data_IF_839332423166
#
_entry.id   IF_839332423166
#
_cell.length_a   1.000
_cell.length_b   1.000
_cell.length_c   1.000
_cell.angle_alpha   90.00
_cell.angle_beta   90.00
_cell.angle_gamma   90.00
#
_symmetry.space_group_name_H-M   'P 1'
#
loop_
_entity.id
_entity.type
_entity.pdbx_description
1 polymer ?
#
# COMPACT_ATOMS: atom_id res chain seq x y z
N UNK A 1 -18.14 7.27 -30.80
CA UNK A 1 -17.86 6.59 -29.52
C UNK A 1 -17.49 6.65 -28.20
N UNK A 2 -18.00 7.32 -27.05
CA UNK A 2 -16.98 8.13 -26.34
C UNK A 2 -16.69 7.36 -25.60
N UNK A 3 -15.08 7.10 -24.98
CA UNK A 3 -14.13 6.51 -24.45
C UNK A 3 -14.40 7.24 -23.38
N UNK A 4 -15.12 6.70 -22.05
CA UNK A 4 -14.88 7.57 -20.39
C UNK A 4 -13.44 7.14 -19.80
N UNK A 5 -13.07 8.65 -20.38
CA UNK A 5 -11.29 8.75 -19.20
C UNK A 5 -11.75 8.86 -18.03
N UNK A 6 -11.71 7.76 -17.15
CA UNK A 6 -11.46 8.26 -15.31
C UNK A 6 -10.26 8.43 -15.28
N UNK A 7 -10.11 9.59 -15.32
CA UNK A 7 -9.06 10.59 -14.39
C UNK A 7 -8.92 10.03 -12.79
N UNK A 8 -8.24 9.11 -12.21
CA UNK A 8 -8.40 9.18 -10.90
C UNK A 8 -7.39 10.34 -10.54
N UNK A 9 -8.18 10.42 -9.59
CA UNK A 9 -7.84 12.18 -8.90
C UNK A 9 -6.84 11.10 -7.76
N UNK A 10 -5.20 11.76 -7.74
CA UNK A 10 -4.35 11.38 -6.78
C UNK A 10 -4.63 12.62 -5.70
N UNK A 11 -5.05 12.12 -4.59
CA UNK A 11 -5.65 12.48 -3.43
C UNK A 11 -3.84 12.76 -2.86
N UNK A 12 -3.27 13.85 -2.91
CA UNK A 12 -2.11 14.60 -1.89
C UNK A 12 -2.23 14.45 -0.35
N UNK A 13 -2.38 13.44 0.40
CA UNK A 13 -2.53 13.11 1.77
C UNK A 13 -1.59 14.18 2.60
N UNK A 14 -1.95 15.61 2.22
CA UNK A 14 -1.75 16.83 3.30
C UNK A 14 -2.54 16.76 4.89
N UNK A 15 -1.04 16.07 5.81
CA UNK A 15 -1.97 15.83 6.78
C UNK A 15 -2.59 16.98 7.95
N UNK A 16 -3.77 16.96 7.47
CA UNK A 16 -5.05 17.89 8.26
C UNK A 16 -5.72 16.77 9.00
N UNK A 17 -4.60 16.70 10.70
CA UNK A 17 -5.63 15.81 11.78
C UNK A 17 -6.94 16.68 12.12
N UNK A 18 -7.97 16.77 10.95
CA UNK A 18 -9.24 16.97 11.94
C UNK A 18 -9.54 15.46 12.64
N UNK A 19 -10.05 15.87 13.62
CA UNK A 19 -10.24 14.28 14.04
C UNK A 19 -11.45 13.73 12.60
N UNK A 20 -11.08 12.79 12.37
CA UNK A 20 -11.63 11.84 11.51
C UNK A 20 -12.21 10.71 12.36
N UNK A 21 -13.88 10.50 11.80
CA UNK A 21 -14.29 9.96 12.17
C UNK A 21 -14.01 8.01 11.96
N UNK A 22 -14.07 7.12 12.64
CA UNK A 22 -13.66 5.64 12.31
C UNK A 22 -14.11 4.96 10.95
N UNK A 23 -14.86 5.38 10.21
CA UNK A 23 -15.48 4.85 9.17
C UNK A 23 -15.26 5.65 8.52
N UNK A 24 -14.58 7.20 8.54
CA UNK A 24 -14.07 7.97 7.17
C UNK A 24 -12.41 7.23 6.87
N UNK A 25 -11.74 7.31 8.23
CA UNK A 25 -10.66 6.45 8.42
C UNK A 25 -10.50 5.01 7.41
N UNK A 26 -11.24 4.16 7.73
CA UNK A 26 -11.07 2.61 7.43
C UNK A 26 -11.75 2.60 5.71
N UNK A 27 -12.97 3.65 5.44
CA UNK A 27 -12.88 4.16 3.72
C UNK A 27 -11.49 4.98 3.20
N UNK A 28 -10.86 5.46 3.84
CA UNK A 28 -9.70 5.87 3.50
C UNK A 28 -8.62 5.12 3.15
N UNK A 29 -8.48 3.94 4.44
CA UNK A 29 -7.22 2.77 4.11
C UNK A 29 -7.79 2.34 3.41
N UNK A 30 -9.25 1.64 2.86
CA UNK A 30 -9.60 0.79 1.39
C UNK A 30 -9.45 1.57 0.48
N UNK A 31 -9.23 2.51 0.07
CA UNK A 31 -9.18 3.58 -0.91
C UNK A 31 -7.40 3.43 -1.64
N UNK A 32 -6.58 3.61 -0.14
CA UNK A 32 -5.49 3.68 -0.40
C UNK A 32 -5.01 2.15 -0.49
N UNK A 33 -5.45 0.68 0.20
CA UNK A 33 -4.75 -0.36 0.05
C UNK A 33 -5.47 -0.79 -1.75
N UNK A 34 -6.53 -0.35 -2.41
CA UNK A 34 -6.59 -0.54 -3.65
C UNK A 34 -6.05 0.33 -4.59
N UNK A 35 -5.96 1.51 -4.66
CA UNK A 35 -4.85 2.17 -5.12
C UNK A 35 -3.72 1.77 -4.94
N UNK A 36 -3.17 1.48 -3.90
CA UNK A 36 -1.85 0.71 -3.86
C UNK A 36 -1.24 -0.18 -4.57
N UNK A 37 -2.32 -1.38 -4.64
CA UNK A 37 -2.44 -2.43 -5.46
C UNK A 37 -2.39 -1.78 -6.86
N UNK A 38 -3.25 -1.20 -7.87
CA UNK A 38 -3.01 -1.11 -8.44
C UNK A 38 -1.84 -0.46 -9.25
N UNK A 39 -1.40 0.53 -8.31
CA UNK A 39 -0.10 1.26 -8.52
C UNK A 39 1.01 0.21 -8.73
N UNK A 40 1.07 -0.78 -8.17
CA UNK A 40 2.07 -2.06 -8.34
C UNK A 40 1.55 -2.79 -9.01
N UNK A 41 0.76 -2.91 -9.72
CA UNK A 41 -0.04 -3.69 -10.87
C UNK A 41 0.95 -3.19 -11.75
N UNK A 42 0.18 -1.95 -12.14
CA UNK A 42 0.65 -1.01 -13.35
C UNK A 42 2.39 -0.61 -13.59
N UNK A 43 3.14 -0.64 -12.49
CA UNK A 43 4.62 -1.15 -12.72
C UNK A 43 4.88 -2.13 -13.23
N UNK A 44 4.36 -3.16 -12.76
CA UNK A 44 4.87 -4.41 -13.58
C UNK A 44 4.39 -4.75 -14.97
N UNK A 45 3.44 -4.58 -15.47
CA UNK A 45 2.94 -4.58 -16.99
C UNK A 45 3.59 -3.72 -17.71
N UNK A 46 4.65 -2.48 -17.16
CA UNK A 46 5.36 -2.01 -17.95
C UNK A 46 7.08 -2.05 -18.12
N UNK A 47 7.59 -3.07 -17.48
CA UNK A 47 8.79 -2.98 -17.27
C UNK A 47 9.28 -1.56 -16.92
N UNK A 48 8.58 -1.18 -15.89
CA UNK A 48 8.97 0.36 -15.66
C UNK A 48 8.92 1.60 -16.53
N UNK A 49 7.99 1.17 -17.97
CA UNK A 49 6.66 2.33 -18.62
C UNK A 49 5.81 2.37 -18.35
N UNK A 50 5.82 3.06 -17.38
CA UNK A 50 4.11 3.15 -16.32
C UNK A 50 3.01 3.83 -16.94
N UNK A 51 2.37 2.54 -17.23
CA UNK A 51 0.82 3.23 -17.73
C UNK A 51 -0.02 3.67 -16.72
N UNK A 52 0.24 3.90 -15.43
CA UNK A 52 0.18 4.98 -14.39
C UNK A 52 0.49 6.46 -14.63
N UNK A 53 -0.51 7.23 -14.61
CA UNK A 53 0.06 8.93 -14.95
C UNK A 53 0.20 9.65 -14.07
N UNK A 54 0.33 8.85 -12.24
CA UNK A 54 0.96 9.78 -11.47
C UNK A 54 2.17 9.38 -11.38
N UNK A 55 2.93 9.67 -9.73
CA UNK A 55 3.71 9.39 -9.25
C UNK A 55 3.84 8.33 -8.76
N UNK A 56 5.33 7.63 -9.11
CA UNK A 56 5.27 6.17 -9.03
C UNK A 56 6.23 6.32 -6.98
N UNK A 57 5.36 5.60 -6.22
CA UNK A 57 6.14 6.01 -5.14
C UNK A 57 6.38 4.28 -4.50
N UNK A 58 8.01 4.45 -4.21
CA UNK A 58 8.15 3.17 -3.88
C UNK A 58 7.29 2.42 -2.53
N UNK A 59 7.19 0.64 -3.05
CA UNK A 59 6.37 -0.31 -2.13
C UNK A 59 7.03 -0.07 -1.10
N UNK A 60 8.19 0.68 -0.34
CA UNK A 60 8.24 0.81 0.86
C UNK A 60 7.37 1.71 1.71
N UNK A 61 7.43 2.64 1.02
CA UNK A 61 6.72 3.68 0.84
C UNK A 61 5.28 3.90 1.20
N UNK A 62 4.38 3.41 0.23
CA UNK A 62 3.34 2.80 0.52
C UNK A 62 2.73 2.24 1.43
N UNK A 63 3.61 1.04 2.11
CA UNK A 63 3.65 0.08 3.32
C UNK A 63 4.03 1.38 4.66
N UNK A 64 4.33 1.81 4.20
CA UNK A 64 4.93 2.74 5.42
C UNK A 64 3.79 3.70 5.75
N UNK A 65 2.81 4.69 4.98
CA UNK A 65 1.80 4.99 4.50
C UNK A 65 0.92 4.33 5.04
N UNK A 66 0.58 3.15 4.27
CA UNK A 66 -0.68 2.40 5.20
C UNK A 66 -0.48 2.48 6.83
N UNK A 67 0.48 1.64 7.36
CA UNK A 67 1.15 1.55 8.08
C UNK A 67 0.72 2.66 9.84
N UNK A 68 0.87 3.72 8.82
CA UNK A 68 0.97 5.02 9.88
C UNK A 68 -0.42 5.66 9.63
N UNK A 69 -1.43 5.32 9.12
CA UNK A 69 -2.72 5.45 8.74
C UNK A 69 -3.82 4.58 9.87
N UNK A 70 -3.69 3.24 10.06
CA UNK A 70 -3.25 2.38 10.60
C UNK A 70 -3.65 2.29 12.21
N UNK A 71 -2.08 3.09 12.50
CA UNK A 71 -2.04 3.33 13.55
C UNK A 71 -2.34 4.55 14.12
N UNK A 72 -2.53 5.79 12.97
CA UNK A 72 -3.28 7.01 13.99
C UNK A 72 -4.52 6.65 13.76
N UNK A 73 -5.42 5.98 12.92
CA UNK A 73 -7.08 5.58 13.55
C UNK A 73 -7.24 4.76 14.71
N UNK A 74 -5.68 3.62 14.98
CA UNK A 74 -5.90 2.82 15.95
C UNK A 74 -5.67 3.90 17.35
N UNK A 75 -4.99 5.33 17.21
CA UNK A 75 -4.52 6.34 18.41
C UNK A 75 -6.04 6.77 18.40
N UNK A 76 -6.49 7.22 17.59
CA UNK A 76 -8.25 7.53 17.87
C UNK A 76 -9.09 7.40 18.21
N UNK A 77 -9.40 5.95 18.15
CA UNK A 77 -9.85 4.66 18.57
C UNK A 77 -9.61 4.57 20.12
N UNK A 78 -8.94 4.49 20.80
CA UNK A 78 -7.95 4.54 22.01
C UNK A 78 -8.28 5.91 22.75
N UNK A 79 -8.13 6.93 22.21
CA UNK A 79 -8.10 8.25 22.65
C UNK A 79 -9.78 8.56 23.17
N UNK A 80 -10.56 8.39 21.99
CA UNK A 80 -12.05 8.41 22.45
C UNK A 80 -13.07 7.53 21.65
N UNK A 81 -13.56 6.57 21.92
CA UNK A 81 -14.23 5.70 21.15
C UNK A 81 -15.71 5.91 20.66
N UNK A 82 -16.36 7.01 21.59
CA UNK A 82 -17.36 7.77 21.42
C UNK A 82 -17.20 8.56 20.48
N UNK A 83 -16.16 9.23 20.41
CA UNK A 83 -15.89 10.72 19.22
C UNK A 83 -15.36 9.66 17.67
N UNK A 84 -14.71 8.66 18.02
CA UNK A 84 -14.66 7.63 16.33
C UNK A 84 -15.34 6.73 16.07
N UNK A 85 -16.57 6.53 16.73
CA UNK A 85 -17.98 5.93 16.20
C UNK A 85 -18.82 6.73 15.87
N UNK A 86 -18.91 7.61 16.35
CA UNK A 86 -20.23 9.24 15.95
C UNK A 86 -21.47 8.37 16.25
N UNK A 87 -21.79 7.48 17.20
CA UNK A 87 -23.09 7.26 17.43
C UNK A 87 -23.08 5.84 16.19
N UNK A 88 -22.09 5.62 15.24
CA UNK A 88 -22.26 4.88 14.17
C UNK A 88 -21.89 3.00 14.53
N UNK A 89 -22.07 2.50 15.69
CA UNK A 89 -21.30 1.29 15.65
C UNK A 89 -21.36 -0.04 15.00
N UNK A 90 -22.42 0.30 14.55
CA UNK A 90 -23.06 -1.17 13.26
C UNK A 90 -22.20 -0.82 12.00
N UNK A 91 -21.77 0.44 11.98
CA UNK A 91 -21.52 0.91 10.22
C UNK A 91 -19.66 0.73 10.28
N UNK A 92 -19.19 0.59 11.60
CA UNK A 92 -17.88 0.64 11.83
C UNK A 92 -17.45 -1.22 11.52
N UNK A 93 -18.22 -2.04 11.67
CA UNK A 93 -17.84 -3.62 11.39
C UNK A 93 -17.95 -3.44 10.06
N UNK A 94 -19.37 -2.99 9.22
CA UNK A 94 -19.10 -3.09 7.57
C UNK A 94 -18.29 -2.59 7.06
N UNK A 95 -17.67 -1.67 7.22
CA UNK A 95 -16.65 -0.70 6.85
C UNK A 95 -15.52 -1.21 7.17
N UNK A 96 -15.36 -1.79 8.11
CA UNK A 96 -13.99 -2.50 8.69
C UNK A 96 -13.86 -3.83 7.84
N UNK A 97 -15.01 -4.82 7.83
CA UNK A 97 -15.22 -5.59 6.50
C UNK A 97 -14.39 -5.38 5.28
N UNK A 98 -15.00 -3.99 4.92
CA UNK A 98 -14.60 -3.58 3.02
C UNK A 98 -13.00 -3.71 3.16
N UNK A 99 -12.43 -2.99 4.52
CA UNK A 99 -11.24 -2.79 4.65
C UNK A 99 -10.11 -3.95 4.47
N UNK A 100 -10.82 -4.89 5.86
CA UNK A 100 -9.91 -6.36 5.90
C UNK A 100 -9.86 -7.22 4.60
N UNK A 101 -11.06 -7.26 3.91
CA UNK A 101 -11.28 -7.91 2.69
C UNK A 101 -10.27 -7.41 1.57
N UNK A 102 -9.82 -6.52 1.70
CA UNK A 102 -8.84 -5.42 0.22
C UNK A 102 -7.40 -6.24 0.79
N UNK A 103 -7.05 -6.12 2.35
CA UNK A 103 -5.53 -6.60 2.21
C UNK A 103 -5.57 -7.73 1.71
N UNK A 104 -6.04 -8.66 1.83
CA UNK A 104 -4.95 -9.96 0.88
C UNK A 104 -4.58 -9.31 -0.76
N UNK A 105 -5.38 -8.24 -1.44
CA UNK A 105 -5.86 -7.79 -2.97
C UNK A 105 -4.49 -7.28 -3.16
N UNK A 106 -4.09 -6.13 -1.84
CA UNK A 106 -2.99 -5.60 -1.91
C UNK A 106 -1.48 -6.66 -1.55
N UNK A 107 -1.64 -7.22 -0.41
CA UNK A 107 -0.09 -8.27 -0.13
C UNK A 107 -0.12 -9.46 -1.70
N UNK A 108 -1.14 -9.35 -2.58
CA UNK A 108 -1.11 -10.41 -3.61
C UNK A 108 -0.11 -9.35 -4.56
N UNK A 109 -0.43 -8.08 -4.63
CA UNK A 109 0.18 -7.36 -5.81
C UNK A 109 1.68 -6.84 -5.20
N UNK A 110 2.31 -7.00 -4.01
CA UNK A 110 3.14 -6.74 -3.24
C UNK A 110 3.86 -8.32 -3.36
N UNK A 111 3.24 -9.13 -3.03
CA UNK A 111 3.59 -10.35 -3.63
C UNK A 111 4.65 -10.53 -4.83
N UNK A 112 3.73 -10.20 -6.04
CA UNK A 112 3.75 -10.17 -7.18
C UNK A 112 4.88 -9.54 -7.25
N UNK A 113 5.45 -7.92 -6.99
CA UNK A 113 6.85 -7.17 -7.17
C UNK A 113 7.75 -8.40 -6.70
N UNK A 114 7.67 -8.59 -5.40
CA UNK A 114 9.06 -9.18 -4.86
C UNK A 114 9.18 -10.39 -5.43
N UNK A 115 8.16 -11.07 -6.21
CA UNK A 115 8.83 -12.21 -7.35
C UNK A 115 9.64 -11.54 -8.50
N UNK A 116 9.45 -10.57 -9.07
CA UNK A 116 9.83 -10.04 -9.81
C UNK A 116 10.94 -8.88 -9.73
N UNK A 117 12.09 -8.83 -10.90
CA UNK A 117 13.08 -7.94 -11.02
C UNK A 117 12.57 -6.63 -10.84
N UNK A 118 13.16 -5.92 -9.50
CA UNK A 118 12.62 -4.50 -8.89
C UNK A 118 14.03 -3.90 -8.80
N UNK A 119 14.41 -2.72 -8.66
CA UNK A 119 15.09 -1.64 -8.28
C UNK A 119 15.29 -1.16 -6.49
N UNK A 120 14.22 -1.35 -6.36
CA UNK A 120 13.77 -1.30 -4.79
C UNK A 120 14.34 -2.51 -4.14
N UNK A 121 15.09 -1.57 -2.94
CA UNK A 121 15.57 -3.00 -1.54
C UNK A 121 15.20 -3.74 -0.87
N UNK A 122 15.13 -5.17 -0.92
CA UNK A 122 14.18 -5.88 -0.32
C UNK A 122 14.21 -5.42 1.51
N UNK A 123 15.19 -5.42 1.81
CA UNK A 123 15.29 -5.39 3.51
C UNK A 123 14.30 -4.65 4.30
N UNK A 124 14.27 -2.48 3.80
CA UNK A 124 13.51 -1.87 4.17
C UNK A 124 11.71 -2.58 3.97
N UNK A 125 11.44 -2.60 2.90
CA UNK A 125 10.39 -3.51 2.30
C UNK A 125 9.79 -4.55 3.22
N UNK A 126 10.62 -5.56 3.19
CA UNK A 126 10.47 -6.80 4.17
C UNK A 126 9.96 -6.19 5.87
N UNK A 127 11.25 -5.10 6.52
CA UNK A 127 10.38 -4.79 7.78
C UNK A 127 9.45 -4.06 7.70
N UNK A 128 9.06 -3.24 6.53
CA UNK A 128 7.73 -2.46 6.70
C UNK A 128 6.45 -3.65 6.45
N UNK A 129 6.72 -4.56 5.79
CA UNK A 129 5.10 -5.70 5.80
C UNK A 129 5.99 -6.55 7.09
N UNK A 130 6.58 -6.65 7.94
CA UNK A 130 6.30 -6.72 9.70
C UNK A 130 5.75 -5.94 10.01
N UNK A 131 6.24 -4.57 9.98
CA UNK A 131 5.40 -3.89 10.74
C UNK A 131 3.81 -3.67 10.44
N UNK A 132 3.34 -3.83 9.34
CA UNK A 132 1.66 -3.35 8.66
C UNK A 132 1.13 -4.54 9.02
N UNK A 133 2.14 -5.92 9.25
CA UNK A 133 1.57 -7.32 10.11
C UNK A 133 0.75 -6.75 11.41
N UNK A 134 1.90 -6.84 12.25
CA UNK A 134 1.72 -6.16 13.41
C UNK A 134 0.47 -5.02 13.99
N UNK A 135 0.36 -3.81 12.84
CA UNK A 135 -0.43 -3.17 13.22
C UNK A 135 -2.16 -3.15 12.68
N UNK A 136 -2.10 -4.20 11.81
CA UNK A 136 -3.13 -4.73 11.20
C UNK A 136 -4.04 -5.30 12.50
N UNK A 137 -3.18 -6.40 12.69
CA UNK A 137 -3.05 -7.41 14.41
C UNK A 137 -3.77 -6.34 15.40
N UNK A 138 -2.91 -5.43 15.58
CA UNK A 138 -3.36 -4.57 16.88
C UNK A 138 -4.29 -3.46 16.42
N UNK A 139 -4.75 -3.04 15.23
CA UNK A 139 -6.09 -2.28 15.16
C UNK A 139 -7.57 -3.17 15.41
N UNK A 140 -7.40 -4.70 14.98
CA UNK A 140 -8.70 -5.63 14.51
C UNK A 140 -8.72 -5.83 16.16
N UNK A 141 -7.62 -5.81 17.22
CA UNK A 141 -7.84 -6.34 18.71
C UNK A 141 -8.47 -4.87 18.76
N UNK A 142 -7.69 -3.69 18.96
CA UNK A 142 -8.25 -2.86 19.81
C UNK A 142 -10.08 -2.46 19.32
N UNK A 143 -10.38 -2.85 17.83
CA UNK A 143 -12.03 -2.75 17.50
C UNK A 143 -12.66 -3.50 18.49
N UNK A 144 -12.17 -5.04 18.50
CA UNK A 144 -12.56 -5.76 19.23
C UNK A 144 -12.70 -5.66 20.55
N UNK A 145 -11.73 -4.99 21.11
CA UNK A 145 -11.78 -4.50 22.65
C UNK A 145 -12.85 -3.65 22.68
N UNK A 146 -12.94 -2.75 22.29
CA UNK A 146 -14.31 -1.54 22.35
C UNK A 146 -15.40 -2.64 21.58
N UNK A 147 -15.42 -3.46 21.08
CA UNK A 147 -16.79 -4.21 21.07
C UNK A 147 -17.21 -3.72 19.51
N UNK A 148 -16.26 -3.05 18.60
CA UNK A 148 -17.08 -2.35 17.00
C UNK A 148 -17.12 -3.48 16.31
N UNK A 149 -16.13 -4.68 16.43
CA UNK A 149 -16.28 -5.47 15.28
C UNK A 149 -16.29 -7.09 16.08
N UNK A 150 -17.09 -7.64 15.53
CA UNK A 150 -17.30 -9.46 15.85
C UNK A 150 -16.15 -10.45 15.75
N UNK A 151 -16.19 -11.63 16.22
CA UNK A 151 -15.26 -13.18 15.93
C UNK A 151 -15.04 -12.98 14.66
N UNK A 152 -16.31 -13.16 14.21
CA UNK A 152 -15.99 -13.42 12.45
C UNK A 152 -15.01 -12.40 11.94
N UNK A 153 -14.96 -10.96 12.53
CA UNK A 153 -14.56 -9.73 11.56
C UNK A 153 -12.84 -10.13 11.79
N UNK A 154 -12.80 -10.67 13.25
CA UNK A 154 -11.23 -10.86 13.68
C UNK A 154 -10.52 -12.66 13.10
N UNK A 155 -11.53 -13.30 12.27
CA UNK A 155 -10.35 -14.35 11.65
C UNK A 155 -10.32 -13.77 10.47
N UNK A 156 -11.19 -12.89 9.57
CA UNK A 156 -10.30 -12.11 8.39
C UNK A 156 -9.18 -11.32 8.94
N UNK A 157 -9.30 -10.61 9.90
CA UNK A 157 -7.74 -10.05 10.50
C UNK A 157 -6.96 -11.24 10.84
N UNK A 158 -6.71 -12.27 10.90
CA UNK A 158 -6.07 -13.22 10.82
C UNK A 158 -5.77 -13.77 9.19
N UNK A 159 -6.40 -13.89 8.48
CA UNK A 159 -6.62 -14.21 7.36
C UNK A 159 -5.38 -13.24 6.39
N UNK A 160 -6.19 -12.14 7.05
CA UNK A 160 -5.42 -10.64 6.26
C UNK A 160 -3.91 -10.52 6.40
N UNK A 161 -3.71 -10.87 8.12
CA UNK A 161 -1.95 -10.72 8.42
C UNK A 161 -1.45 -11.84 8.36
N UNK A 162 -1.97 -13.20 7.60
CA UNK A 162 -1.06 -14.29 6.88
C UNK A 162 -0.74 -13.94 5.62
N UNK A 163 -1.95 -13.26 4.75
CA UNK A 163 -1.30 -13.01 3.37
C UNK A 163 -0.37 -11.69 3.26
N UNK A 164 -0.47 -10.70 4.35
CA UNK A 164 0.70 -9.78 4.91
C UNK A 164 2.38 -10.59 4.85
N UNK A 165 2.07 -11.50 6.12
CA UNK A 165 3.20 -12.57 6.10
C UNK A 165 3.66 -13.26 5.36
N UNK A 166 2.95 -13.81 4.06
CA UNK A 166 3.12 -14.44 3.45
C UNK A 166 3.75 -13.38 1.89
N UNK A 167 3.53 -12.31 1.81
CA UNK A 167 4.01 -11.20 0.72
C UNK A 167 5.39 -10.90 1.63
N UNK A 168 5.83 -11.27 2.57
CA UNK A 168 6.62 -10.86 2.79
C UNK A 168 8.08 -11.45 2.53
N UNK A 169 7.70 -12.80 2.84
CA UNK A 169 8.63 -13.86 2.10
C UNK A 169 8.87 -13.67 0.75
N UNK A 170 8.51 -12.92 -0.24
CA UNK A 170 8.83 -12.88 -1.76
C UNK A 170 10.14 -11.81 -1.57
N UNK A 171 10.09 -10.83 -0.47
CA UNK A 171 10.94 -9.65 -0.20
C UNK A 171 12.21 -10.12 0.39
N UNK A 172 12.35 -11.50 1.13
CA UNK A 172 13.42 -12.18 2.29
C UNK A 172 14.68 -12.62 0.84
N UNK A 173 14.60 -12.64 -0.18
CA UNK A 173 15.63 -13.06 -1.20
C UNK A 173 17.11 -11.68 -1.58
N UNK A 174 18.01 -12.19 -1.28
CA UNK A 174 18.96 -11.48 -1.95
C UNK A 174 19.09 -10.38 -3.28
N UNK A 175 17.69 -11.27 -4.18
CA UNK A 175 18.23 -10.20 -5.32
C UNK A 175 17.25 -8.99 -5.69
N UNK A 176 18.35 -7.90 -4.99
CA UNK A 176 18.24 -6.75 -5.51
C UNK A 176 19.37 -6.50 -6.44
N UNK A 177 18.69 -5.60 -7.62
CA UNK A 177 19.85 -5.06 -8.85
C UNK A 177 20.99 -4.59 -8.37
N UNK A 178 22.17 -4.91 -8.19
CA UNK A 178 23.20 -3.69 -8.23
C UNK A 178 23.63 -3.49 -9.41
N UNK A 179 23.23 -1.86 -10.19
CA UNK A 179 23.52 -1.72 -11.36
C UNK A 179 22.77 -0.88 -11.93
N UNK A 180 22.75 0.16 -12.30
CA UNK A 180 22.61 1.04 -13.35
C UNK A 180 22.80 0.59 -14.97
N UNK A 181 22.25 0.78 -15.59
CA UNK A 181 22.32 -0.02 -17.12
C UNK A 181 23.62 1.50 -17.33
N UNK A 182 24.72 1.18 -17.95
CA UNK A 182 25.95 1.74 -18.26
C UNK A 182 25.21 2.97 -18.82
N UNK A 183 25.83 4.68 -18.74
CA UNK A 183 25.32 5.50 -20.21
C UNK A 183 26.03 4.92 -21.09
N UNK A 184 25.75 4.43 -22.15
CA UNK A 184 25.99 4.38 -23.32
C UNK A 184 26.69 5.31 -23.68
N UNK A 185 27.63 6.16 -23.21
CA UNK A 185 28.37 7.33 -23.75
C UNK A 185 28.79 7.28 -25.09
N UNK A 186 27.87 7.79 -25.81
CA UNK A 186 28.21 7.91 -27.31
C UNK A 186 29.17 8.54 -27.62
N UNK A 187 30.79 8.10 -27.41
CA UNK A 187 31.87 8.35 -27.90
C UNK A 187 31.84 8.43 -29.44
N UNK A 188 32.35 9.18 -29.97
CA UNK A 188 33.05 9.03 -31.55
C UNK A 188 33.30 7.64 -32.21
N UNK A 189 32.47 7.74 -33.48
CA UNK A 189 32.68 7.53 -34.65
C UNK A 189 31.80 8.73 -35.31
N UNK A 190 33.00 9.44 -36.07
CA UNK A 190 32.96 9.88 -37.13
C UNK A 190 33.40 11.23 -37.70
N UNK A 191 34.51 11.48 -37.08
CA UNK A 191 35.96 12.86 -37.46
C UNK A 191 36.25 11.84 -38.92
N UNK A 192 35.73 12.48 -39.72
CA UNK A 192 36.80 11.92 -41.20
C UNK A 192 35.50 12.27 -42.57
N UNK A 193 35.57 13.60 -42.70
CA UNK A 193 34.99 13.89 -44.56
C UNK A 193 35.54 15.91 -44.12
N UNK A 194 36.83 15.49 -44.57
CA UNK A 194 37.12 15.27 -46.05
C UNK A 194 36.83 17.14 -46.90
N UNK A 195 38.28 17.77 -46.48
CA UNK A 195 38.65 18.63 -47.06
C UNK A 195 38.79 18.63 -48.31
N UNK A 196 37.95 19.15 -49.88
CA UNK A 196 38.89 19.20 -51.02
C UNK A 196 38.65 20.77 -51.52
#
# INVERSE_FOLDING_TARGET
>A
MRVAIFATLVLSFATTVLASDGITDLQAMTAFLSDAALQIWSTQITNGTSAYNGPVTPTMDLIANISAQINASKASLETDQNAFTNGQTGAIETTYLSYIDTVPTFAQAIESQGRTWHDEMNAPVFANLQSLAAAIQAYGSSLRRGQLISQTSMIRTIRAVSAVSNAQRSWDRPFNYPGKRSVMRNGRRGEAAGRI
#
